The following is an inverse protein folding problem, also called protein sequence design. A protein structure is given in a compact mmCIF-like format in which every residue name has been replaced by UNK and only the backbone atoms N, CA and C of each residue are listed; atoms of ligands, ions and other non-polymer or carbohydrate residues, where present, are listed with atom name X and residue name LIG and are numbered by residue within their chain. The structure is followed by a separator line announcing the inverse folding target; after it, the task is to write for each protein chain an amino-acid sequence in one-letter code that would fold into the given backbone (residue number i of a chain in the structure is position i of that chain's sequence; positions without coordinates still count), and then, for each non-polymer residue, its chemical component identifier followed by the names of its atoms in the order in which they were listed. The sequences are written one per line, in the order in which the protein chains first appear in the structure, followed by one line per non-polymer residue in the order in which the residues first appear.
data_IF_357652872814
#
_entry.id   IF_357652872814
#
_cell.length_a   1.000
_cell.length_b   1.000
_cell.length_c   1.000
_cell.angle_alpha   90.00
_cell.angle_beta   90.00
_cell.angle_gamma   90.00
#
_symmetry.space_group_name_H-M   'P 1'
#
loop_
_entity.id
_entity.type
_entity.pdbx_description
1 polymer ?
#
# COMPACT_ATOMS: atom_id res chain seq x y z
N UNK A 1 -19.39 12.43 -10.14
CA UNK A 1 -18.87 12.97 -8.98
C UNK A 1 -18.39 12.21 -8.78
N UNK A 2 -16.94 12.34 -8.19
CA UNK A 2 -15.93 11.14 -7.86
C UNK A 2 -16.03 10.96 -6.20
N UNK A 3 -16.57 10.03 -5.47
CA UNK A 3 -16.34 9.72 -4.16
C UNK A 3 -15.28 10.18 -3.72
N UNK A 4 -15.37 10.74 -2.82
CA UNK A 4 -14.01 11.47 -1.80
C UNK A 4 -13.65 10.74 -0.91
N UNK A 5 -14.26 9.48 -0.27
CA UNK A 5 -13.75 8.30 0.13
C UNK A 5 -13.40 7.98 -0.42
N UNK A 6 -13.52 6.97 -2.07
CA UNK A 6 -12.85 6.21 -2.66
C UNK A 6 -11.60 6.52 -2.78
N UNK A 7 -11.54 7.78 -2.95
CA UNK A 7 -10.16 8.68 -3.63
C UNK A 7 -8.97 8.73 -2.44
N UNK A 8 -9.58 8.81 -1.19
CA UNK A 8 -8.67 8.79 0.50
C UNK A 8 -8.21 7.30 0.58
N UNK A 9 -9.02 6.54 0.20
CA UNK A 9 -8.53 4.75 0.36
C UNK A 9 -7.56 4.83 -0.21
N UNK A 10 -8.00 5.41 -1.65
CA UNK A 10 -6.85 5.00 -2.68
C UNK A 10 -5.55 5.59 -2.34
N UNK A 11 -5.64 6.68 -1.75
CA UNK A 11 -4.05 7.36 -1.46
C UNK A 11 -3.80 6.25 -0.91
N UNK A 12 -4.52 6.11 0.56
CA UNK A 12 -3.68 5.43 1.10
C UNK A 12 -3.01 3.79 1.04
N UNK A 13 -3.71 3.40 -0.08
CA UNK A 13 -3.07 2.27 -0.71
C UNK A 13 -2.25 2.75 -1.42
N UNK A 14 -2.02 3.22 -1.99
CA UNK A 14 -0.47 3.81 -3.13
C UNK A 14 -0.11 4.20 -1.70
N UNK A 15 0.20 4.78 -0.71
CA UNK A 15 1.10 5.61 0.07
C UNK A 15 1.82 4.35 0.41
N UNK A 16 1.05 3.58 1.36
CA UNK A 16 1.32 2.16 1.79
C UNK A 16 2.06 1.50 1.15
N UNK A 17 2.01 0.90 -0.54
CA UNK A 17 2.17 0.04 -1.18
C UNK A 17 3.82 0.62 -1.56
N UNK A 18 4.10 2.14 -1.31
CA UNK A 18 5.28 2.56 -1.71
C UNK A 18 6.16 3.12 -0.45
N UNK A 19 6.03 1.85 0.57
CA UNK A 19 6.83 2.49 1.68
C UNK A 19 8.25 1.88 1.75
N UNK A 20 8.53 0.58 0.82
CA UNK A 20 9.67 -0.23 0.73
C UNK A 20 10.53 0.79 -0.70
N UNK A 21 9.91 1.85 -1.20
CA UNK A 21 10.80 2.27 -2.13
C UNK A 21 10.44 1.59 -3.25
N UNK A 22 9.85 0.55 -3.76
CA UNK A 22 9.94 -0.72 -4.67
C UNK A 22 7.72 -0.89 -5.04
N UNK A 23 8.21 -1.09 -6.52
CA UNK A 23 6.57 -1.32 -6.63
C UNK A 23 6.64 -2.06 -8.44
N UNK A 24 6.24 -3.42 -7.87
CA UNK A 24 6.51 -4.51 -8.69
C UNK A 24 4.97 -4.10 -9.80
N UNK A 25 5.35 -4.71 -11.02
CA UNK A 25 4.16 -4.57 -12.07
C UNK A 25 2.83 -5.16 -11.70
N UNK A 26 3.31 -6.36 -11.24
CA UNK A 26 1.71 -6.77 -10.54
C UNK A 26 1.04 -5.94 -9.34
N UNK A 27 1.80 -5.50 -8.54
CA UNK A 27 1.35 -4.18 -7.25
C UNK A 27 0.73 -3.26 -8.18
N UNK A 28 0.88 -2.84 -9.41
CA UNK A 28 0.83 -1.43 -10.01
C UNK A 28 -1.04 -2.01 -10.78
N UNK A 29 -0.80 -2.93 -11.19
CA UNK A 29 -2.02 -3.87 -11.77
C UNK A 29 -3.15 -3.99 -11.00
N UNK A 30 -2.51 -4.22 -9.83
CA UNK A 30 -3.61 -4.46 -8.95
C UNK A 30 -4.24 -3.23 -8.05
N UNK A 31 -3.15 -1.70 -7.99
CA UNK A 31 -3.93 -0.89 -7.68
C UNK A 31 -4.33 -0.56 -8.58
N UNK A 32 -4.51 -0.73 -9.74
CA UNK A 32 -5.47 0.49 -10.82
C UNK A 32 -6.63 -0.58 -11.19
N UNK A 33 -6.67 -1.99 -10.91
CA UNK A 33 -8.13 -2.85 -10.42
C UNK A 33 -8.59 -1.99 -10.04
N UNK A 34 -8.00 -2.08 -8.53
CA UNK A 34 -9.00 -2.16 -7.59
C UNK A 34 -9.58 -0.45 -7.16
N UNK A 35 -8.70 0.28 -8.00
CA UNK A 35 -9.32 2.14 -8.34
C UNK A 35 -10.27 1.62 -9.15
N UNK A 36 -10.01 1.31 -10.01
CA UNK A 36 -11.68 0.90 -11.09
C UNK A 36 -12.76 0.31 -10.39
N UNK A 37 -12.53 -0.93 -9.32
CA UNK A 37 -13.66 -1.13 -9.14
C UNK A 37 -14.22 -0.28 -7.86
N UNK A 38 -13.65 1.06 -7.64
CA UNK A 38 -13.89 1.76 -6.92
C UNK A 38 -14.43 3.08 -7.47
N UNK A 39 -14.59 3.25 -8.61
CA UNK A 39 -15.22 3.92 -9.74
C UNK A 39 -14.06 4.74 -9.89
N UNK A 40 -12.92 4.90 -9.56
CA UNK A 40 -12.04 6.05 -9.90
C UNK A 40 -11.62 6.16 -11.61
N UNK A 41 -11.57 7.24 -12.05
CA UNK A 41 -10.85 7.10 -13.74
C UNK A 41 -9.72 6.70 -13.41
N UNK A 42 -9.47 6.16 -15.00
CA UNK A 42 -7.84 5.76 -14.76
C UNK A 42 -6.79 7.11 -14.48
N UNK A 43 -7.05 8.07 -15.38
CA UNK A 43 -6.39 9.15 -15.18
C UNK A 43 -5.58 9.54 -13.74
N UNK A 44 -6.90 9.41 -13.03
CA UNK A 44 -7.08 9.73 -11.33
C UNK A 44 -6.06 9.05 -10.91
N UNK A 45 -6.31 7.59 -10.83
CA UNK A 45 -5.65 6.61 -10.49
C UNK A 45 -3.85 6.85 -10.64
N UNK A 46 -3.64 6.81 -12.26
CA UNK A 46 -2.23 7.40 -12.49
C UNK A 46 -1.36 8.63 -11.65
N UNK A 47 -2.42 9.58 -11.15
CA UNK A 47 -2.27 10.84 -11.00
C UNK A 47 -1.60 10.38 -9.33
N UNK A 48 -2.87 9.45 -8.70
CA UNK A 48 -1.95 9.16 -7.33
C UNK A 48 -1.00 8.61 -7.07
N UNK A 49 -0.92 7.26 -7.93
CA UNK A 49 0.32 6.69 -8.12
C UNK A 49 1.20 7.71 -8.09
N UNK A 50 1.55 8.69 -9.11
CA UNK A 50 2.72 9.80 -9.11
C UNK A 50 3.08 10.39 -8.29
N UNK A 51 2.00 10.53 -7.45
CA UNK A 51 2.07 11.55 -6.26
C UNK A 51 2.58 10.46 -5.12
N UNK A 52 2.06 9.13 -5.10
CA UNK A 52 2.67 7.86 -4.30
C UNK A 52 4.51 7.89 -4.55
N UNK A 53 5.12 8.07 -5.81
CA UNK A 53 6.32 8.06 -6.45
C UNK A 53 7.39 9.20 -5.53
N UNK A 54 6.55 10.36 -5.40
CA UNK A 54 7.23 11.28 -4.67
C UNK A 54 6.92 11.63 -3.26
N UNK A 55 6.24 10.25 -2.96
CA UNK A 55 6.39 10.46 -1.05
C UNK A 55 5.74 11.62 -0.52
N UNK A 56 4.14 12.51 -1.62
CA UNK A 56 3.66 13.46 -1.37
C UNK A 56 1.98 12.80 -0.52
N UNK A 57 1.68 11.70 -0.37
CA UNK A 57 0.51 10.95 0.00
C UNK A 57 0.48 10.98 1.44
N UNK A 58 -0.56 11.23 1.92
CA UNK A 58 -0.71 11.33 3.64
C UNK A 58 -2.10 9.93 3.39
N UNK A 59 -1.29 8.81 4.73
CA UNK A 59 -2.22 8.09 5.45
C UNK A 59 -3.35 8.21 5.64
N UNK A 60 -4.51 8.32 5.54
CA UNK A 60 -5.62 8.49 6.40
C UNK A 60 -6.24 7.43 6.55
N UNK A 61 -6.65 7.26 7.79
CA UNK A 61 -7.49 6.46 8.73
C UNK A 61 -8.86 6.34 8.43
N UNK A 62 -9.13 5.65 8.21
CA UNK A 62 -10.89 5.23 8.10
C UNK A 62 -11.30 5.49 10.01
N UNK A 63 -12.55 6.14 9.82
CA UNK A 63 -12.86 6.35 10.78
C UNK A 63 -14.38 5.07 11.74
N UNK A 64 -14.19 3.99 10.77
CA UNK A 64 -15.21 2.80 11.39
C UNK A 64 -14.49 1.60 11.09
N UNK A 65 -14.42 0.59 12.15
CA UNK A 65 -13.96 -0.28 12.10
C UNK A 65 -14.15 -1.44 11.33
N UNK A 66 -15.38 -1.72 10.34
CA UNK A 66 -15.03 -2.11 9.67
C UNK A 66 -14.51 -1.65 8.30
N UNK A 67 -14.50 -0.28 7.95
CA UNK A 67 -13.66 0.35 6.47
C UNK A 67 -12.10 0.13 6.98
N UNK A 68 -11.41 0.01 8.48
CA UNK A 68 -9.83 -0.16 8.75
C UNK A 68 -9.94 -1.80 8.46
N UNK A 69 -10.99 -2.59 8.54
CA UNK A 69 -10.64 -4.10 8.13
C UNK A 69 -10.71 -4.12 6.71
N UNK A 70 -11.52 -3.55 5.58
CA UNK A 70 -11.46 -3.55 4.23
C UNK A 70 -10.30 -2.78 3.77
N UNK A 71 -9.79 -1.91 4.49
CA UNK A 71 -8.62 -1.55 4.23
C UNK A 71 -7.62 -2.39 4.48
N UNK A 72 -7.19 -2.90 5.16
CA UNK A 72 -6.21 -3.94 5.72
C UNK A 72 -6.09 -4.91 4.65
N UNK A 73 -7.46 -5.51 4.30
CA UNK A 73 -7.59 -6.53 2.98
C UNK A 73 -7.20 -5.96 1.70
N UNK A 74 -7.58 -4.94 1.46
CA UNK A 74 -7.02 -4.40 0.28
C UNK A 74 -5.41 -4.19 0.60
N UNK A 75 -4.81 -3.67 1.75
CA UNK A 75 -3.42 -3.86 1.36
C UNK A 75 -2.81 -5.42 1.43
N UNK A 76 -3.10 -6.17 2.21
CA UNK A 76 -2.71 -7.59 2.03
C UNK A 76 -2.67 -8.13 0.21
N UNK A 77 -4.07 -7.58 -0.48
CA UNK A 77 -3.83 -7.71 -2.12
C UNK A 77 -3.54 -7.66 -2.30
N UNK A 78 -3.12 -6.29 -1.97
CA UNK A 78 -1.80 -5.80 -2.92
C UNK A 78 -0.24 -6.53 -2.63
N UNK A 79 -0.08 -6.23 -1.57
CA UNK A 79 1.64 -7.55 -1.09
C UNK A 79 1.71 -8.60 -1.07
N UNK A 80 0.24 -9.35 -1.54
CA UNK A 80 0.38 -10.51 -2.29
C UNK A 80 0.37 -10.94 -3.38
N UNK A 81 0.75 -9.89 -4.32
CA UNK A 81 -0.24 -9.50 -5.89
C UNK A 81 0.80 -10.48 -6.52
N UNK A 82 2.19 -10.81 -6.37
CA UNK A 82 3.44 -10.85 -6.91
C UNK A 82 3.38 -12.96 -6.58
N UNK A 83 2.11 -13.25 -5.48
CA UNK A 83 2.15 -14.53 -4.68
C UNK A 83 3.17 -14.89 -3.99
N UNK A 84 4.06 -14.12 -3.58
CA UNK A 84 5.14 -13.89 -2.53
C UNK A 84 4.45 -12.66 -1.38
N UNK A 85 5.19 -12.98 -0.01
CA UNK A 85 5.25 -12.08 0.89
C UNK A 85 6.75 -11.94 1.66
N UNK A 86 7.63 -10.81 1.40
CA UNK A 86 8.91 -10.45 2.05
C UNK A 86 8.05 -10.04 3.39
N UNK A 87 9.79 -10.21 4.23
CA UNK A 87 9.52 -10.21 5.83
C UNK A 87 9.30 -8.57 5.82
N UNK A 88 9.58 -7.44 5.22
CA UNK A 88 10.10 -6.26 5.06
C UNK A 88 8.22 -5.83 4.99
N UNK A 89 7.55 -6.47 3.84
CA UNK A 89 6.51 -6.30 3.61
C UNK A 89 4.94 -6.64 4.84
N UNK A 90 5.78 -7.87 5.17
CA UNK A 90 4.99 -8.73 6.31
C UNK A 90 4.98 -6.96 8.02
N UNK A 91 6.02 -7.34 7.98
CA UNK A 91 6.55 -5.87 8.91
C UNK A 91 5.77 -4.87 8.57
N UNK A 92 5.52 -4.10 7.17
CA UNK A 92 4.62 -2.92 6.80
C UNK A 92 3.38 -3.59 7.43
N UNK A 93 2.72 -4.97 6.65
CA UNK A 93 1.28 -4.96 7.43
C UNK A 93 1.31 -5.28 8.98
N UNK A 94 2.15 -5.31 9.72
CA UNK A 94 2.35 -5.05 11.46
C UNK A 94 2.01 -4.28 11.71
N UNK A 95 3.07 -2.59 11.02
CA UNK A 95 2.80 -2.03 11.40
C UNK A 95 1.67 -0.78 10.86
N UNK A 96 0.79 -1.71 10.01
CA UNK A 96 -0.10 -0.93 9.70
C UNK A 96 -1.29 -0.89 10.69
N UNK A 97 -1.79 -2.51 10.59
CA UNK A 97 -3.02 -3.12 11.53
C UNK A 97 -2.53 -3.00 12.93
N UNK A 98 -1.30 -2.13 13.72
CA UNK A 98 -1.33 -1.66 15.04
C UNK A 98 -1.80 -0.12 14.72
N UNK A 99 -1.52 0.50 13.57
CA UNK A 99 -2.12 2.29 13.42
C UNK A 99 -3.77 2.28 13.30
N UNK A 100 -4.49 0.87 12.88
CA UNK A 100 -5.75 1.14 12.58
C UNK A 100 -6.34 0.20 13.97
N UNK A 101 -5.31 -0.44 14.86
CA UNK A 101 -6.31 -0.65 15.97
C UNK A 101 -6.99 -1.78 15.90
N UNK A 102 -6.05 -2.82 14.54
CA UNK A 102 -6.54 -4.20 14.45
C UNK A 102 -5.60 -5.05 15.19
N UNK A 103 -5.91 -6.69 15.80
CA UNK A 103 -5.23 -7.73 16.08
C UNK A 103 -4.39 -8.35 15.39
N UNK A 104 -3.19 -8.41 15.66
CA UNK A 104 -2.03 -9.26 14.62
C UNK A 104 -2.23 -10.62 14.52
N UNK A 105 -2.61 -11.12 15.61
CA UNK A 105 -3.09 -12.63 15.00
C UNK A 105 -4.37 -13.04 14.39
N UNK A 106 -4.87 -12.28 13.99
CA UNK A 106 -5.87 -11.77 12.61
C UNK A 106 -5.25 -11.60 11.40
N UNK A 107 -4.25 -10.79 11.31
CA UNK A 107 -3.00 -10.59 10.20
C UNK A 107 -2.67 -11.64 9.54
N UNK A 108 -2.15 -12.39 10.88
CA UNK A 108 -1.37 -13.66 9.93
C UNK A 108 -2.03 -14.86 9.17
N UNK A 109 -3.80 -15.01 9.66
CA UNK A 109 -4.60 -15.71 8.88
C UNK A 109 -4.75 -15.52 8.23
N UNK A 110 -5.32 -13.84 7.79
CA UNK A 110 -5.49 -13.90 6.47
C UNK A 110 -4.78 -13.34 5.46
N UNK A 111 -3.47 -13.10 6.07
CA UNK A 111 -2.13 -13.38 4.82
C UNK A 111 -2.06 -14.64 4.31
N UNK A 112 -2.06 -15.66 5.26
CA UNK A 112 -1.91 -17.15 4.96
C UNK A 112 -3.12 -17.37 3.75
N UNK A 113 -4.23 -16.91 4.20
CA UNK A 113 -5.42 -17.20 3.17
C UNK A 113 -5.19 -16.65 2.14
N UNK A 114 -4.74 -15.46 2.10
CA UNK A 114 -4.57 -14.95 0.64
C UNK A 114 -3.47 -15.68 0.06
N UNK A 115 -2.46 -15.43 0.64
CA UNK A 115 -1.46 -16.36 -0.47
C UNK A 115 -1.90 -17.90 -0.66
N UNK A 116 -2.63 -19.07 -0.09
CA UNK A 116 -3.40 -19.48 -0.82
C UNK A 116 -4.42 -19.82 -1.66
N UNK A 117 -4.74 -18.73 -1.32
CA UNK A 117 -6.56 -18.61 -2.66
C UNK A 117 -5.49 -18.34 -4.02
N UNK A 118 -4.26 -17.41 -3.65
CA UNK A 118 -3.80 -16.92 -5.14
C UNK A 118 -2.88 -18.00 -6.10
N UNK A 119 -3.12 -18.35 -5.17
CA UNK A 119 -1.60 -19.82 -6.19
C UNK A 119 -2.38 -20.11 -6.89
N UNK A 120 -2.40 -20.40 -8.14
CA UNK A 120 -2.76 -20.53 -9.19
C UNK A 120 -2.71 -21.72 -8.99
N UNK A 121 -4.76 -22.90 -9.41
CA UNK A 121 -5.42 -23.77 -9.30
C UNK A 121 -3.84 -24.97 -9.59
N UNK A 122 -3.37 -25.83 -9.14
CA UNK A 122 -2.55 -26.68 -9.88
C UNK A 122 -3.13 -27.36 -11.10
N UNK A 123 -2.50 -27.08 -12.06
CA UNK A 123 -3.56 -27.37 -13.48
C UNK A 123 -4.06 -28.90 -12.79
N UNK A 124 -4.94 -29.10 -13.70
CA UNK A 124 -5.90 -29.99 -13.49
C UNK A 124 -5.18 -31.35 -13.70
N UNK A 125 -4.89 -31.88 -13.21
CA UNK A 125 -4.46 -33.54 -13.42
C UNK A 125 -4.39 -34.27 -14.12
N UNK A 126 -5.37 -33.84 -14.94
CA UNK A 126 -6.64 -34.90 -15.37
C UNK A 126 -6.96 -34.34 -16.91
N UNK A 127 -5.71 -33.32 -17.56
CA UNK A 127 -5.61 -33.62 -19.65
C UNK A 127 -4.31 -34.35 -19.62
N UNK A 128 -4.65 -35.40 -19.36
CA UNK A 128 -3.43 -36.46 -20.64
C UNK A 128 -4.82 -36.28 -21.68
N UNK A 129 -4.98 -35.02 -22.39
CA UNK A 129 -5.64 -35.10 -23.61
C UNK A 129 -4.50 -36.46 -24.75
N UNK A 130 -5.30 -37.46 -24.86
CA UNK A 130 -4.89 -38.08 -25.92
C UNK A 130 -3.62 -38.47 -25.96
N UNK A 131 -3.02 -39.17 -25.83
CA UNK A 131 -2.07 -40.30 -26.30
C UNK A 131 -0.73 -39.47 -26.90
N UNK A 132 0.02 -38.37 -26.48
CA UNK A 132 0.91 -38.18 -27.21
C UNK A 132 1.96 -38.22 -25.35
N UNK A 133 2.40 -39.20 -25.86
CA UNK A 133 3.46 -39.42 -25.00
C UNK A 133 5.07 -38.57 -25.31
N UNK A 134 4.87 -37.45 -25.10
CA UNK A 134 6.31 -36.94 -25.18
C UNK A 134 7.25 -37.64 -24.18
N UNK A 135 7.90 -38.71 -24.71
CA UNK A 135 9.28 -38.93 -23.84
C UNK A 135 10.23 -38.30 -24.05
N UNK A 136 9.85 -37.01 -23.57
CA UNK A 136 11.15 -36.11 -23.02
C UNK A 136 12.16 -37.14 -22.41
N UNK A 137 13.09 -37.87 -23.22
CA UNK A 137 13.85 -38.30 -22.75
C UNK A 137 15.02 -37.50 -22.41
N UNK A 138 14.80 -36.60 -21.39
CA UNK A 138 16.12 -35.96 -20.71
C UNK A 138 17.01 -36.58 -19.84
N UNK A 139 18.12 -36.75 -20.36
CA UNK A 139 19.29 -37.37 -19.72
C UNK A 139 19.63 -36.49 -19.04
N UNK A 140 19.16 -35.96 -17.81
CA UNK A 140 19.75 -35.27 -16.72
C UNK A 140 20.74 -36.37 -15.66
N UNK A 141 21.74 -36.41 -16.58
CA UNK A 141 23.40 -37.54 -15.55
C UNK A 141 22.88 -37.05 -13.99
N UNK A 142 22.33 -37.51 -13.34
CA UNK A 142 22.57 -37.38 -12.13
C UNK A 142 24.20 -37.74 -11.73
N UNK A 143 24.50 -36.75 -11.20
CA UNK A 143 25.79 -36.75 -10.95
C UNK A 143 25.84 -37.21 -9.93
N UNK A 144 26.87 -38.02 -9.86
CA UNK A 144 26.72 -39.11 -7.98
C UNK A 144 26.73 -38.21 -6.98
N UNK A 145 26.04 -38.39 -5.97
CA UNK A 145 25.80 -37.62 -4.95
C UNK A 145 27.55 -38.55 -3.89
N UNK A 146 28.33 -37.44 -4.37
CA UNK A 146 29.57 -37.63 -3.41
C UNK A 146 29.46 -37.82 -1.70
N UNK A 147 29.46 -38.59 -1.92
CA UNK A 147 29.05 -39.25 0.08
C UNK A 147 30.37 -38.61 0.85
N UNK A 148 29.57 -37.59 1.29
CA UNK A 148 30.48 -36.72 2.18
C UNK A 148 30.97 -37.92 3.28
N UNK A 149 32.48 -37.69 3.39
CA UNK A 149 33.04 -38.32 4.37
C UNK A 149 32.70 -37.71 5.52
N UNK A 150 32.55 -38.45 6.80
CA UNK A 150 32.21 -38.31 7.88
C UNK A 150 33.19 -37.34 8.15
N UNK A 151 33.23 -35.96 8.55
CA UNK A 151 34.24 -35.81 9.77
C UNK A 151 33.84 -35.83 10.97
N UNK A 152 35.13 -36.21 11.70
CA UNK A 152 35.33 -36.38 12.83
C UNK A 152 34.90 -35.62 13.76
N UNK A 153 33.84 -35.95 14.91
CA UNK A 153 33.65 -35.67 16.13
C UNK A 153 34.65 -34.61 16.80
N UNK A 154 34.02 -33.69 16.19
CA UNK A 154 34.80 -32.33 17.08
C UNK A 154 34.60 -32.44 18.86
N UNK A 155 35.60 -32.39 19.60
CA UNK A 155 36.03 -32.54 21.33
C UNK A 155 34.74 -31.23 21.94
N UNK A 156 34.05 -31.97 22.61
CA UNK A 156 33.32 -31.32 23.90
C UNK A 156 34.13 -30.15 24.53
N UNK A 157 34.10 -28.89 23.72
CA UNK A 157 34.92 -28.08 24.55
C UNK A 157 33.53 -27.91 25.79
N UNK A 158 34.40 -27.45 27.01
CA UNK A 158 33.53 -27.31 28.15
C UNK A 158 33.02 -25.39 27.88
N UNK A 159 31.45 -25.49 28.53
CA UNK A 159 31.23 -23.96 28.39
C UNK A 159 31.98 -23.46 28.71
N UNK A 160 32.26 -22.25 28.74
CA UNK A 160 32.65 -20.86 29.00
C UNK A 160 32.84 -20.49 30.09
N UNK A 161 33.08 -20.16 31.35
CA UNK A 161 33.40 -19.52 32.60
C UNK A 161 32.06 -18.68 32.83
N UNK A 162 30.83 -18.61 33.58
CA UNK A 162 29.88 -17.74 33.79
C UNK A 162 30.30 -16.27 33.50
N UNK A 163 30.04 -15.36 33.57
CA UNK A 163 30.58 -14.13 33.31
C UNK A 163 30.48 -13.16 34.62
N UNK A 164 31.19 -12.82 35.30
CA UNK A 164 31.15 -12.41 36.85
C UNK A 164 29.56 -11.48 36.92
N UNK A 165 28.65 -11.50 37.68
CA UNK A 165 27.71 -10.94 38.38
C UNK A 165 28.55 -9.54 38.40
N UNK A 166 27.31 -8.56 37.17
CA UNK A 166 27.74 -7.24 37.52
C UNK A 166 26.90 -6.55 38.73
N UNK A 167 27.58 -6.41 39.61
CA UNK A 167 26.28 -5.31 40.47
C UNK A 167 26.04 -4.73 39.78
N UNK A 168 24.54 -4.54 40.29
CA UNK A 168 23.41 -3.95 39.88
C UNK A 168 24.03 -2.36 39.89
N UNK A 169 24.60 -1.37 38.71
CA UNK A 169 24.20 -0.08 38.99
C UNK A 169 23.29 0.84 39.49
N UNK A 170 23.54 1.63 40.23
CA UNK A 170 22.20 2.02 40.76
C UNK A 170 21.40 2.88 39.46
N UNK A 171 20.18 2.96 39.37
CA UNK A 171 19.68 3.84 38.27
C UNK A 171 20.13 5.33 38.35
N UNK A 172 20.07 5.91 37.49
CA UNK A 172 21.02 7.52 37.18
C UNK A 172 20.02 8.21 37.59
N UNK A 173 20.26 8.73 38.76
CA UNK A 173 19.27 10.10 39.24
C UNK A 173 18.41 10.84 38.57
N UNK A 174 16.96 10.71 38.48
CA UNK A 174 15.98 11.02 37.60
C UNK A 174 16.20 12.85 37.72
N UNK A 175 16.89 12.97 36.85
CA UNK A 175 16.79 14.77 37.05
C UNK A 175 15.53 14.93 36.68
N UNK A 176 14.72 15.62 37.57
CA UNK A 176 13.73 15.94 37.93
C UNK A 176 13.57 17.18 36.30
N UNK A 177 13.17 16.99 35.31
CA UNK A 177 13.45 18.00 34.14
C UNK A 177 12.13 18.98 34.87
N UNK A 178 12.06 19.75 35.34
CA UNK A 178 11.39 21.03 35.60
C UNK A 178 10.41 21.40 33.76
N UNK A 179 9.10 20.46 33.57
CA UNK A 179 8.53 21.07 32.71
C UNK A 179 7.44 22.23 32.85
N UNK A 180 8.42 23.67 33.55
CA UNK A 180 7.47 24.65 33.54
C UNK A 180 7.34 25.16 32.43
N UNK A 181 6.17 25.72 32.04
CA UNK A 181 6.00 26.80 30.63
C UNK A 181 6.71 26.33 29.34
N UNK A 182 5.76 25.44 28.67
CA UNK A 182 5.94 25.62 27.39
C UNK A 182 4.79 24.57 26.44
N UNK A 183 3.78 24.14 26.88
CA UNK A 183 2.16 24.30 26.00
C UNK A 183 0.62 24.62 26.47
N UNK A 184 0.85 25.53 26.05
CA UNK A 184 -0.42 26.24 25.94
C UNK A 184 -0.82 25.57 24.53
N UNK A 185 -2.00 24.51 24.93
CA UNK A 185 -2.42 23.91 23.46
C UNK A 185 -3.58 25.46 22.98
N UNK A 186 -3.18 26.22 21.80
CA UNK A 186 -3.86 27.29 21.15
C UNK A 186 -4.90 25.94 20.59
N UNK A 187 -5.90 25.73 21.80
CA UNK A 187 -7.20 25.06 20.92
C UNK A 187 -8.10 26.04 20.04
N UNK A 188 -7.54 26.44 19.09
CA UNK A 188 -8.71 27.20 18.16
C UNK A 188 -9.45 26.47 17.83
N UNK A 189 -10.72 26.24 18.75
CA UNK A 189 -12.54 25.89 18.18
C UNK A 189 -13.14 26.22 17.06
N UNK A 190 -13.02 25.24 15.63
CA UNK A 190 -13.65 25.81 14.87
C UNK A 190 -14.96 25.91 14.63
N UNK A 191 -15.44 26.04 15.57
CA UNK A 191 -17.00 26.44 15.82
C UNK A 191 -17.69 27.48 16.53
N UNK A 192 -17.09 28.36 16.82
CA UNK A 192 -17.27 30.09 16.88
C UNK A 192 -17.63 30.72 15.60
N UNK A 193 -19.24 30.43 15.98
CA UNK A 193 -19.87 31.36 14.97
C UNK A 193 -19.96 32.85 15.57
N UNK A 194 -19.19 33.78 14.99
CA UNK A 194 -19.92 34.93 15.26
C UNK A 194 -20.84 35.40 14.38
N UNK A 195 -21.61 35.36 15.07
CA UNK A 195 -23.28 36.11 14.48
C UNK A 195 -22.56 37.66 14.76
N UNK A 196 -23.04 38.41 13.98
CA UNK A 196 -23.20 40.02 13.96
C UNK A 196 -22.65 40.97 13.79
N UNK A 197 -22.31 41.55 12.08
CA UNK A 197 -22.40 42.82 11.51
C UNK A 197 -22.83 43.19 10.40
N UNK A 198 -23.78 44.58 10.38
CA UNK A 198 -24.76 44.44 9.31
C UNK A 198 -24.11 45.02 8.13
N UNK A 199 -24.80 44.92 6.47
CA UNK A 199 -24.91 45.81 5.43
C UNK A 199 -24.09 46.59 5.25
N UNK A 200 -22.96 46.78 3.66
CA UNK A 200 -22.82 47.71 3.50
C UNK A 200 -22.94 47.14 1.86
N UNK A 201 -23.93 47.91 1.16
CA UNK A 201 -24.43 47.95 0.16
C UNK A 201 -23.17 48.14 -0.84
N UNK A 202 -22.90 47.15 -1.71
CA UNK A 202 -22.04 47.35 -3.12
C UNK A 202 -22.76 48.98 -4.36
N UNK A 203 -22.58 49.34 -4.30
CA UNK A 203 -22.81 50.52 -5.27
C UNK A 203 -22.93 49.82 -6.87
N UNK A 204 -24.04 49.78 -7.13
CA UNK A 204 -24.03 49.04 -8.70
C UNK A 204 -23.41 50.54 -9.25
N UNK A 205 -22.12 50.11 -10.11
CA UNK A 205 -21.59 51.14 -10.84
C UNK A 205 -20.78 50.42 -12.13
N UNK A 206 -21.98 50.72 -13.59
CA UNK A 206 -21.30 50.72 -14.54
C UNK A 206 -21.17 49.40 -15.35
N UNK A 207 -22.09 49.08 -15.75
CA UNK A 207 -21.79 48.20 -17.04
C UNK A 207 -21.18 49.03 -18.00
N UNK A 208 -19.55 48.65 -18.73
CA UNK A 208 -19.74 48.84 -20.23
C UNK A 208 -20.27 47.33 -21.04
N UNK A 209 -21.17 47.41 -21.93
CA UNK A 209 -21.48 47.16 -22.93
C UNK A 209 -20.30 46.91 -23.83
N UNK A 210 -19.91 46.04 -24.00
CA UNK A 210 -18.91 45.94 -25.29
C UNK A 210 -19.12 44.06 -26.02
N UNK A 211 -18.58 44.29 -27.42
CA UNK A 211 -19.58 43.62 -28.38
C UNK A 211 -19.37 41.95 -28.77
N UNK A 212 -20.02 41.45 -29.05
CA UNK A 212 -19.72 40.25 -30.55
C UNK A 212 -18.12 40.15 -30.42
N UNK A 213 -17.72 39.25 -30.03
CA UNK A 213 -16.64 38.27 -30.87
C UNK A 213 -16.77 36.88 -31.60
N UNK A 214 -17.04 37.60 -32.73
CA UNK A 214 -16.84 36.08 -33.75
C UNK A 214 -15.85 35.59 -33.48
N UNK A 215 -15.73 34.26 -33.28
CA UNK A 215 -14.39 33.31 -33.24
C UNK A 215 -14.79 31.87 -33.68
N UNK A 216 -14.18 31.87 -34.86
CA UNK A 216 -14.63 30.83 -35.94
C UNK A 216 -14.66 29.21 -35.87
N UNK A 217 -15.53 28.96 -36.43
CA UNK A 217 -16.16 27.43 -36.29
C UNK A 217 -14.31 26.61 -37.53
N UNK A 218 -13.38 26.50 -36.78
CA UNK A 218 -12.30 25.75 -37.80
C UNK A 218 -13.03 23.99 -37.68
N UNK A 219 -13.51 23.66 -38.85
CA UNK A 219 -13.77 22.14 -39.30
C UNK A 219 -12.25 21.15 -38.60
N UNK A 220 -12.23 21.00 -37.72
CA UNK A 220 -10.97 20.01 -37.80
C UNK A 220 -11.96 18.23 -38.74
N UNK A 221 -10.88 18.39 -39.86
CA UNK A 221 -11.35 17.05 -40.67
C UNK A 221 -11.06 15.58 -39.84
N UNK A 222 -12.14 14.80 -40.14
CA UNK A 222 -11.62 13.75 -39.33
C UNK A 222 -11.31 12.80 -40.81
N UNK A 223 -9.93 12.23 -40.04
CA UNK A 223 -9.38 11.34 -41.16
C UNK A 223 -10.35 9.75 -41.15
N UNK A 224 -11.06 9.82 -42.09
CA UNK A 224 -11.90 8.29 -42.99
C UNK A 224 -10.69 7.02 -42.66
N UNK A 225 -10.36 6.36 -41.60
CA UNK A 225 -9.94 4.88 -41.99
C UNK A 225 -10.42 3.99 -42.79
N UNK A 226 -9.42 3.75 -43.69
CA UNK A 226 -9.93 2.43 -44.56
C UNK A 226 -10.35 1.23 -44.03
N UNK A 227 -11.27 0.39 -44.73
CA UNK A 227 -11.38 -0.85 -43.93
C UNK A 227 -10.75 -1.92 -44.58
N UNK A 228 -10.16 -2.42 -42.78
CA UNK A 228 -9.38 -3.75 -43.25
C UNK A 228 -9.94 -4.90 -43.85
N UNK A 229 -8.50 -5.86 -44.01
CA UNK A 229 -9.26 -7.01 -44.77
C UNK A 229 -10.02 -8.14 -44.07
#
# INVERSE_FOLDING_TARGET
MVDVNARRKMCTLVAAAFIDGHFAQEEYDMILRKGQDMGLPKNMIKEIIELGKKGSLAISVPPTQKQKEELLDDLIDIACADGKLEKEENHLLMKFSRQLGLSIHDLGGRVKQRLTDRRPAPPPRDVIEDGIVILEEEQTKKKPRRRREAEPVARKTSPPPAPPKRKPTPPPARKEVNIGNAYQPNFRDPYHKESSSPKKKPKYGGMPENPAGTIGSEGGIIPELPPGP
#
